data_IF_032556528893
#
_entry.id   IF_032556528893
#
_cell.length_a   1.000
_cell.length_b   1.000
_cell.length_c   1.000
_cell.angle_alpha   90.00
_cell.angle_beta   90.00
_cell.angle_gamma   90.00
#
_symmetry.space_group_name_H-M   'P 1'
#
loop_
_entity.id
_entity.type
_entity.pdbx_description
1 polymer ?
#
# COMPACT_ATOMS: atom_id res chain seq x y z
N UNK A 1 15.40 20.86 -14.02
CA UNK A 1 16.91 20.28 -12.89
C UNK A 1 15.54 19.75 -12.35
N UNK A 2 16.16 18.25 -11.18
CA UNK A 2 15.26 17.06 -10.82
C UNK A 2 15.42 18.13 -9.29
N UNK A 3 14.36 17.72 -8.38
CA UNK A 3 14.38 18.17 -6.93
C UNK A 3 15.45 17.18 -5.92
N UNK A 4 15.47 15.77 -6.84
CA UNK A 4 16.78 15.44 -6.50
C UNK A 4 18.18 15.87 -6.76
N UNK A 5 18.06 16.65 -7.94
CA UNK A 5 20.00 17.12 -8.53
C UNK A 5 19.63 18.68 -7.75
N UNK A 6 18.47 19.31 -7.14
CA UNK A 6 18.56 20.41 -6.75
C UNK A 6 19.13 20.35 -4.94
N UNK A 7 18.68 19.00 -4.34
CA UNK A 7 19.02 18.88 -3.49
C UNK A 7 20.72 17.66 -2.97
N UNK A 8 21.03 17.14 -4.14
CA UNK A 8 22.53 17.45 -4.26
C UNK A 8 23.73 18.34 -4.53
N UNK A 9 22.60 19.33 -4.91
CA UNK A 9 23.69 20.72 -5.22
C UNK A 9 23.98 21.21 -3.54
N UNK A 10 22.57 21.18 -3.44
CA UNK A 10 22.47 21.88 -1.41
C UNK A 10 23.67 20.84 -0.49
N UNK A 11 23.34 19.99 -0.93
CA UNK A 11 24.39 18.86 0.36
C UNK A 11 25.74 19.16 0.10
N UNK A 12 26.24 19.44 -1.39
CA UNK A 12 28.00 19.31 -1.53
C UNK A 12 28.17 20.88 -1.16
N UNK A 13 27.70 21.48 -0.78
CA UNK A 13 28.28 22.45 -0.32
C UNK A 13 27.47 23.25 1.86
N UNK A 14 27.65 21.54 2.25
CA UNK A 14 27.34 21.31 3.66
C UNK A 14 28.08 20.80 4.29
N UNK A 15 28.48 20.42 5.65
CA UNK A 15 29.35 19.71 6.38
C UNK A 15 28.30 19.47 7.71
N UNK A 16 28.63 18.24 8.07
CA UNK A 16 29.09 17.99 9.25
C UNK A 16 27.10 17.67 9.39
N UNK A 17 26.73 17.82 10.71
CA UNK A 17 24.90 17.52 11.23
C UNK A 17 24.16 18.67 10.89
N UNK A 18 24.69 19.60 9.84
CA UNK A 18 24.20 20.55 9.00
C UNK A 18 23.43 19.80 7.91
N UNK A 19 23.85 18.40 7.49
CA UNK A 19 23.70 17.86 6.35
C UNK A 19 22.12 17.14 6.86
N UNK A 20 22.20 16.38 8.09
CA UNK A 20 21.06 15.66 8.30
C UNK A 20 20.26 15.79 7.67
N UNK A 21 19.22 16.93 8.22
CA UNK A 21 17.93 17.00 7.79
C UNK A 21 17.63 17.12 5.79
N UNK A 22 18.89 17.62 5.04
CA UNK A 22 18.96 17.63 3.46
C UNK A 22 18.93 15.98 2.87
N UNK A 23 19.87 15.50 3.92
CA UNK A 23 20.16 14.34 3.34
C UNK A 23 18.69 13.13 3.98
N UNK A 24 17.90 13.43 4.61
CA UNK A 24 16.48 12.74 5.05
C UNK A 24 15.86 12.96 4.12
N UNK A 25 15.74 14.17 3.75
CA UNK A 25 14.80 14.76 2.29
C UNK A 25 14.91 14.33 1.12
N UNK A 26 16.20 13.44 1.17
CA UNK A 26 16.97 13.13 0.00
C UNK A 26 16.34 11.76 0.00
N UNK A 27 16.48 11.26 0.67
CA UNK A 27 16.26 10.27 1.14
C UNK A 27 14.83 9.57 0.87
N UNK A 28 14.01 10.59 1.44
CA UNK A 28 12.56 10.01 1.08
C UNK A 28 11.91 10.20 -0.17
N UNK A 29 12.59 11.37 -0.77
CA UNK A 29 12.86 11.17 -2.47
C UNK A 29 12.91 10.08 -3.06
N UNK A 30 14.38 9.74 -2.61
CA UNK A 30 14.75 8.42 -3.51
C UNK A 30 14.11 7.32 -3.29
N UNK A 31 13.48 6.97 -2.23
CA UNK A 31 12.97 6.02 -1.67
C UNK A 31 11.42 6.04 -2.62
N UNK A 32 11.08 7.46 -2.64
CA UNK A 32 9.73 7.16 -3.45
C UNK A 32 10.10 6.77 -4.89
N UNK A 33 11.15 7.31 -5.33
CA UNK A 33 11.39 7.11 -6.66
C UNK A 33 11.57 5.49 -6.71
N UNK A 34 12.16 4.86 -6.30
CA UNK A 34 12.61 3.41 -6.06
C UNK A 34 11.02 2.59 -6.30
N UNK A 35 10.36 2.76 -5.24
CA UNK A 35 8.72 2.25 -4.80
C UNK A 35 7.83 2.40 -6.19
N UNK A 36 8.52 3.82 -6.78
CA UNK A 36 7.63 3.95 -8.68
C UNK A 36 8.11 2.96 -9.38
N UNK A 37 9.83 3.20 -9.44
CA UNK A 37 10.11 2.64 -10.51
C UNK A 37 9.63 0.49 -10.52
N UNK A 38 9.57 0.52 -9.04
CA UNK A 38 9.16 -0.82 -9.05
C UNK A 38 10.66 -1.66 -8.24
N UNK A 39 9.65 -2.16 -6.69
CA UNK A 39 10.95 -3.21 -5.93
C UNK A 39 11.39 -4.58 -7.24
N UNK A 40 12.81 -4.87 -6.93
CA UNK A 40 13.48 -5.91 -7.48
C UNK A 40 13.44 -5.97 -8.97
N UNK A 41 13.03 -4.73 -9.50
CA UNK A 41 13.64 -3.81 -10.74
C UNK A 41 15.54 -3.77 -10.53
N UNK A 42 16.05 -4.02 -11.93
CA UNK A 42 16.93 -3.65 -11.84
C UNK A 42 17.76 -2.31 -12.44
N UNK A 43 16.37 -1.54 -12.22
CA UNK A 43 16.73 0.15 -12.37
C UNK A 43 16.15 0.46 -11.53
N UNK A 44 15.30 0.07 -10.69
CA UNK A 44 15.10 0.66 -9.58
C UNK A 44 16.15 0.60 -8.25
N UNK A 45 16.78 -0.14 -8.11
CA UNK A 45 18.35 -0.54 -7.01
C UNK A 45 19.01 0.45 -7.55
N UNK A 46 19.49 1.27 -8.04
CA UNK A 46 20.21 2.48 -7.74
C UNK A 46 20.14 3.45 -6.94
N UNK A 47 18.38 3.72 -6.79
CA UNK A 47 17.51 4.41 -6.37
C UNK A 47 17.67 4.41 -4.98
N UNK A 48 17.51 2.85 -4.37
CA UNK A 48 17.62 2.42 -2.94
C UNK A 48 18.86 2.40 -2.39
N UNK A 49 20.08 1.97 -3.18
CA UNK A 49 21.52 2.30 -2.61
C UNK A 49 21.53 3.71 -2.15
N UNK A 50 21.16 4.90 -3.24
CA UNK A 50 21.34 5.87 -3.05
C UNK A 50 20.77 6.59 -1.69
N UNK A 51 19.37 5.86 -1.40
CA UNK A 51 18.76 5.95 -0.49
C UNK A 51 19.28 5.34 0.85
N UNK A 52 19.77 4.66 0.95
CA UNK A 52 20.38 4.05 1.87
C UNK A 52 21.66 4.86 1.91
N UNK A 53 22.70 5.01 1.30
CA UNK A 53 23.52 5.56 1.73
C UNK A 53 23.59 7.02 2.29
N UNK A 54 22.43 7.75 1.54
CA UNK A 54 22.01 8.61 2.43
C UNK A 54 21.28 8.75 3.55
N UNK A 55 20.98 7.55 3.91
CA UNK A 55 20.26 7.61 5.57
C UNK A 55 21.44 7.24 6.60
N UNK A 56 22.38 6.31 5.62
CA UNK A 56 23.43 6.03 6.35
C UNK A 56 24.51 7.05 7.11
N UNK A 57 24.59 8.36 6.20
CA UNK A 57 24.93 9.15 6.77
C UNK A 57 24.61 10.36 7.45
N UNK A 58 23.01 10.43 7.45
CA UNK A 58 22.09 11.27 7.76
C UNK A 58 22.37 10.53 9.39
N UNK A 59 21.82 9.32 9.35
CA UNK A 59 22.16 8.41 11.38
C UNK A 59 23.36 8.74 11.74
N UNK A 60 24.28 8.78 11.01
CA UNK A 60 25.87 8.93 11.64
C UNK A 60 25.61 10.48 12.22
N UNK A 61 25.02 11.45 11.98
CA UNK A 61 24.50 13.04 12.56
C UNK A 61 23.83 12.83 14.47
N UNK A 62 23.13 11.29 14.41
CA UNK A 62 22.17 11.74 15.47
C UNK A 62 22.96 10.84 16.65
N UNK A 63 23.15 11.18 17.80
CA UNK A 63 24.09 10.82 18.89
C UNK A 63 22.64 9.71 19.84
N UNK A 64 23.35 9.03 20.72
CA UNK A 64 22.45 8.31 21.12
C UNK A 64 21.20 8.24 21.96
N UNK A 65 21.28 9.87 22.72
CA UNK A 65 20.49 10.41 23.01
C UNK A 65 19.49 11.46 22.21
N UNK A 66 19.48 11.15 21.04
CA UNK A 66 18.89 12.03 20.05
C UNK A 66 18.00 11.72 19.86
N UNK A 67 16.47 11.72 20.33
CA UNK A 67 14.99 11.66 19.75
C UNK A 67 14.76 11.04 18.53
N UNK A 68 15.52 11.43 17.41
CA UNK A 68 15.34 11.18 16.09
C UNK A 68 15.95 10.29 15.45
N UNK A 69 16.73 9.53 16.47
CA UNK A 69 18.12 8.72 16.12
C UNK A 69 17.21 7.33 15.64
N UNK A 70 16.34 7.03 16.60
CA UNK A 70 15.35 5.80 16.88
C UNK A 70 14.45 5.99 15.22
N UNK A 71 14.10 7.15 14.95
CA UNK A 71 13.52 7.56 13.59
C UNK A 71 13.86 7.22 12.61
N UNK A 72 15.34 7.85 12.39
CA UNK A 72 16.01 7.77 11.67
C UNK A 72 16.76 6.21 11.51
N UNK A 73 16.66 5.77 12.58
CA UNK A 73 17.38 3.88 12.79
C UNK A 73 16.25 2.78 11.97
N UNK A 74 15.03 3.68 12.25
CA UNK A 74 13.91 2.58 11.52
C UNK A 74 13.66 3.04 10.11
N UNK A 75 14.20 4.38 9.55
CA UNK A 75 13.70 4.34 7.80
C UNK A 75 14.66 3.32 7.09
N UNK A 76 16.22 3.69 8.02
CA UNK A 76 17.50 3.00 7.45
C UNK A 76 17.06 1.65 7.55
N UNK A 77 16.86 0.92 8.53
CA UNK A 77 16.61 -0.69 8.74
C UNK A 77 15.35 -0.69 7.48
N UNK A 78 14.37 -0.46 7.54
CA UNK A 78 13.12 -0.54 6.64
C UNK A 78 14.02 -0.57 5.03
N UNK A 79 15.21 0.23 4.60
CA UNK A 79 15.49 0.54 3.97
C UNK A 79 16.94 -0.99 3.18
N UNK A 80 17.48 -1.19 4.25
CA UNK A 80 18.41 -2.17 4.28
C UNK A 80 17.51 -3.59 4.27
N UNK A 81 16.37 -3.46 4.64
CA UNK A 81 15.39 -4.81 4.81
C UNK A 81 14.80 -4.54 3.38
N UNK A 82 14.46 -4.07 2.74
CA UNK A 82 13.39 -4.05 1.54
C UNK A 82 14.79 -4.16 0.14
N UNK A 83 15.74 -3.97 0.90
CA UNK A 83 17.13 -4.17 -0.60
C UNK A 83 17.34 -5.85 -0.12
N UNK A 84 17.38 -6.43 0.74
CA UNK A 84 17.72 -7.60 0.82
C UNK A 84 16.53 -8.36 0.41
N UNK A 85 15.30 -8.23 0.65
CA UNK A 85 14.37 -9.00 0.60
C UNK A 85 13.37 -8.51 -0.89
N UNK A 86 14.13 -7.42 -2.00
CA UNK A 86 13.82 -7.80 -2.83
C UNK A 86 14.62 -7.57 -4.07
N UNK A 87 15.98 -7.25 -3.44
CA UNK A 87 17.04 -7.76 -4.53
C UNK A 87 18.12 -8.86 -4.20
N UNK A 88 17.54 -9.70 -3.79
CA UNK A 88 18.41 -10.62 -3.40
C UNK A 88 20.04 -10.22 -2.40
N UNK A 89 20.43 -9.49 -1.42
CA UNK A 89 21.24 -8.63 -0.93
C UNK A 89 21.55 -9.51 -0.09
N UNK A 90 23.13 -9.30 0.11
CA UNK A 90 24.02 -9.90 1.16
C UNK A 90 22.84 -9.69 2.45
N UNK A 91 23.36 -11.25 3.70
CA UNK A 91 22.84 -11.26 4.96
C UNK A 91 23.26 -10.04 5.48
N UNK A 92 23.74 -9.36 5.44
CA UNK A 92 24.66 -8.40 6.09
C UNK A 92 23.45 -7.62 6.46
N UNK A 93 22.54 -7.06 4.96
CA UNK A 93 21.24 -6.18 5.40
C UNK A 93 20.23 -6.73 5.76
N UNK A 94 19.76 -7.59 5.78
CA UNK A 94 18.92 -8.37 6.52
C UNK A 94 19.18 -7.72 7.77
N UNK A 95 20.36 -8.31 9.06
CA UNK A 95 20.96 -8.45 10.22
C UNK A 95 20.89 -6.64 10.35
N UNK A 96 21.29 -5.68 9.54
CA UNK A 96 21.33 -4.45 9.52
C UNK A 96 19.69 -3.87 9.94
N UNK A 97 18.94 -4.51 8.29
CA UNK A 97 17.57 -4.45 8.66
C UNK A 97 16.62 -5.06 10.38
N UNK A 98 16.83 -6.17 10.73
CA UNK A 98 16.25 -6.62 11.77
C UNK A 98 16.73 -5.61 12.63
N UNK A 99 18.20 -5.34 13.11
CA UNK A 99 18.50 -4.59 14.66
C UNK A 99 17.75 -3.23 14.90
N UNK A 100 18.29 -2.24 13.50
CA UNK A 100 17.69 -0.69 12.97
C UNK A 100 16.01 -0.72 12.99
N UNK A 101 15.58 -1.95 12.63
CA UNK A 101 13.80 -1.45 12.91
C UNK A 101 13.39 -1.81 14.57
N UNK A 102 14.04 -2.54 14.86
CA UNK A 102 13.83 -2.96 16.85
C UNK A 102 14.30 -1.66 17.16
N UNK A 103 15.23 -0.87 17.07
CA UNK A 103 15.99 0.32 17.40
C UNK A 103 14.08 1.28 16.99
N UNK A 104 14.17 1.66 15.67
CA UNK A 104 13.13 2.23 15.31
C UNK A 104 11.42 2.21 15.92
N UNK A 105 11.11 1.09 16.07
CA UNK A 105 10.18 0.84 16.99
C UNK A 105 10.23 0.95 17.90
N UNK A 106 11.12 1.58 19.10
CA UNK A 106 11.16 1.90 20.08
C UNK A 106 10.84 3.53 20.09
N UNK A 107 10.57 4.28 19.05
CA UNK A 107 10.43 5.50 19.01
C UNK A 107 9.09 6.02 19.49
N UNK A 108 9.07 6.83 19.97
CA UNK A 108 7.40 7.33 20.52
C UNK A 108 7.10 8.73 19.61
N UNK A 109 5.68 8.19 19.26
CA UNK A 109 5.39 8.79 18.30
C UNK A 109 5.41 8.51 16.75
N UNK A 110 6.16 7.45 16.44
CA UNK A 110 5.79 6.49 15.46
C UNK A 110 4.61 6.51 14.27
N UNK A 111 4.03 7.27 13.28
CA UNK A 111 3.27 7.05 12.53
C UNK A 111 2.51 5.41 12.28
N UNK A 112 1.46 5.58 12.68
CA UNK A 112 0.82 3.39 12.18
C UNK A 112 1.58 3.06 10.64
N UNK A 113 1.58 4.09 9.80
CA UNK A 113 1.99 3.54 8.64
C UNK A 113 3.07 3.17 8.41
N UNK A 114 3.80 3.75 8.89
CA UNK A 114 5.63 3.49 8.94
C UNK A 114 5.87 2.36 10.17
N UNK A 115 4.96 2.35 11.58
CA UNK A 115 5.27 1.08 12.19
C UNK A 115 4.78 -0.16 11.47
N UNK A 116 3.44 -0.05 10.76
CA UNK A 116 3.57 -1.66 10.23
C UNK A 116 4.35 -1.67 9.56
N UNK A 117 4.45 -1.11 8.35
CA UNK A 117 5.53 -1.31 7.38
C UNK A 117 6.79 -1.46 8.09
N UNK A 118 7.29 -1.17 9.23
CA UNK A 118 8.78 -1.66 9.91
C UNK A 118 8.21 -3.12 10.66
N UNK A 119 7.09 -3.20 11.13
CA UNK A 119 6.77 -4.82 11.21
C UNK A 119 6.67 -6.10 10.65
N UNK A 120 5.77 -5.54 9.21
CA UNK A 120 5.74 -6.45 8.09
C UNK A 120 7.24 -6.56 7.22
N UNK A 121 8.00 -5.54 7.29
CA UNK A 121 9.84 -6.30 6.49
C UNK A 121 10.37 -6.69 7.91
N UNK A 122 10.25 -6.85 9.37
CA UNK A 122 10.79 -7.45 10.37
C UNK A 122 10.22 -8.54 9.99
N UNK A 123 9.22 -8.63 9.74
CA UNK A 123 8.61 -10.38 10.24
C UNK A 123 9.08 -11.01 8.93
N UNK A 124 9.19 -10.59 7.87
CA UNK A 124 9.65 -10.82 6.41
C UNK A 124 11.17 -11.28 6.92
N UNK A 125 11.64 -10.31 6.98
CA UNK A 125 13.23 -10.88 7.41
C UNK A 125 14.10 -12.06 8.65
N UNK A 126 12.88 -11.94 9.19
CA UNK A 126 13.09 -13.40 10.27
C UNK A 126 12.41 -14.73 9.48
N UNK A 127 11.42 -14.45 8.75
CA UNK A 127 11.27 -15.60 7.48
C UNK A 127 12.09 -16.01 6.46
N UNK A 128 12.96 -14.70 6.48
CA UNK A 128 13.92 -14.92 4.90
C UNK A 128 15.40 -16.06 5.75
N UNK A 129 15.51 -15.66 7.00
CA UNK A 129 16.35 -16.15 7.42
C UNK A 129 16.59 -17.95 7.81
N UNK A 130 14.94 -18.19 8.84
CA UNK A 130 14.32 -19.28 7.98
C UNK A 130 14.70 -20.14 7.35
N UNK A 131 14.21 -19.76 5.96
CA UNK A 131 14.12 -19.88 4.65
C UNK A 131 15.66 -20.56 4.11
N UNK A 132 16.49 -19.37 3.87
CA UNK A 132 17.88 -19.72 3.54
C UNK A 132 18.44 -20.97 4.65
N UNK A 133 18.34 -21.12 5.96
CA UNK A 133 18.91 -22.28 6.92
C UNK A 133 17.92 -23.46 6.22
N UNK A 134 16.70 -23.46 5.58
CA UNK A 134 16.22 -24.73 5.28
C UNK A 134 16.33 -25.26 3.37
N UNK A 135 17.13 -23.96 2.59
CA UNK A 135 17.70 -23.85 1.45
C UNK A 135 18.95 -24.26 1.57
N UNK A 136 19.75 -24.81 2.59
CA UNK A 136 21.30 -25.27 2.62
C UNK A 136 21.34 -27.02 2.05
N UNK A 137 22.27 -27.39 1.52
CA UNK A 137 22.52 -28.36 1.13
C UNK A 137 22.49 -29.19 2.49
N UNK A 138 21.82 -30.18 2.95
CA UNK A 138 21.37 -31.09 3.95
C UNK A 138 20.75 -30.64 4.88
N UNK A 139 19.35 -29.44 4.37
CA UNK A 139 18.66 -28.88 5.49
C UNK A 139 17.38 -30.60 5.70
N UNK A 140 17.60 -31.17 4.96
CA UNK A 140 16.27 -32.38 5.31
C UNK A 140 17.10 -33.24 6.51
N UNK A 141 18.14 -33.41 6.53
CA UNK A 141 19.08 -34.25 7.21
C UNK A 141 19.41 -33.63 8.40
N UNK A 142 19.67 -32.43 8.66
CA UNK A 142 19.10 -31.73 10.32
C UNK A 142 17.87 -31.13 10.53
N UNK A 143 16.77 -31.47 9.94
CA UNK A 143 15.15 -31.30 10.17
C UNK A 143 15.38 -32.60 11.03
N UNK A 144 15.55 -33.76 10.03
CA UNK A 144 15.03 -35.16 10.90
C UNK A 144 16.29 -35.35 12.15
N UNK A 145 17.61 -35.28 12.00
CA UNK A 145 18.25 -35.13 13.18
C UNK A 145 18.01 -34.02 14.43
N UNK A 146 17.22 -33.08 14.45
CA UNK A 146 17.45 -32.17 14.74
C UNK A 146 18.16 -31.73 14.94
N UNK A 147 19.00 -31.04 14.44
CA UNK A 147 20.22 -30.15 14.16
C UNK A 147 20.22 -28.60 13.49
N UNK A 148 18.74 -28.57 13.39
CA UNK A 148 18.58 -27.10 12.65
C UNK A 148 18.97 -25.81 14.29
N UNK A 149 19.06 -24.88 13.87
CA UNK A 149 20.14 -24.05 14.93
C UNK A 149 18.81 -22.89 15.46
N UNK A 150 19.42 -23.29 16.86
CA UNK A 150 18.07 -22.97 17.85
C UNK A 150 17.06 -21.67 17.73
N UNK A 151 17.90 -20.80 17.35
CA UNK A 151 17.26 -19.78 16.94
C UNK A 151 16.29 -19.84 15.73
N UNK A 152 16.07 -20.84 15.08
CA UNK A 152 14.86 -20.93 13.90
C UNK A 152 13.66 -20.47 14.32
N UNK A 153 13.34 -21.48 15.82
CA UNK A 153 11.79 -21.71 15.54
C UNK A 153 11.64 -19.78 16.58
N UNK A 154 12.39 -19.51 17.13
CA UNK A 154 12.60 -18.14 17.61
C UNK A 154 11.99 -17.29 16.52
N UNK A 155 12.77 -17.02 15.37
CA UNK A 155 12.87 -16.01 14.16
C UNK A 155 11.40 -16.01 13.73
N UNK A 156 10.65 -17.31 13.79
CA UNK A 156 9.41 -18.18 13.14
C UNK A 156 8.83 -17.25 14.23
N UNK A 157 8.28 -17.49 15.57
CA UNK A 157 7.82 -16.76 16.12
C UNK A 157 7.78 -15.86 16.46
N UNK A 158 9.09 -14.63 16.80
CA UNK A 158 9.09 -13.21 15.96
C UNK A 158 8.08 -12.75 15.00
N UNK A 159 8.52 -13.39 13.76
CA UNK A 159 7.93 -13.58 12.12
C UNK A 159 6.49 -13.19 12.31
N UNK A 160 5.79 -14.38 13.28
CA UNK A 160 4.32 -14.33 13.71
C UNK A 160 3.83 -12.93 14.77
N UNK A 161 4.77 -12.94 15.54
CA UNK A 161 4.33 -11.44 16.27
C UNK A 161 4.06 -10.68 15.60
N UNK A 162 5.32 -10.22 14.97
CA UNK A 162 5.43 -8.94 14.05
C UNK A 162 3.79 -8.99 13.58
N UNK A 163 3.57 -10.06 12.17
CA UNK A 163 2.09 -9.95 11.65
C UNK A 163 1.22 -9.54 12.34
N UNK A 164 1.20 -10.12 13.55
CA UNK A 164 -0.07 -10.24 14.31
C UNK A 164 -0.60 -9.04 14.93
N UNK A 165 0.51 -8.67 15.26
CA UNK A 165 0.77 -7.08 15.48
C UNK A 165 0.21 -5.92 14.59
N UNK A 166 0.72 -6.37 13.07
CA UNK A 166 0.30 -5.49 12.20
C UNK A 166 -1.56 -5.75 11.93
N UNK A 167 -1.65 -7.18 12.08
CA UNK A 167 -3.42 -7.27 11.85
C UNK A 167 -4.34 -6.57 12.98
N UNK A 168 -3.71 -6.46 14.57
CA UNK A 168 -4.15 -5.80 15.39
C UNK A 168 -4.33 -4.27 15.60
N UNK A 169 -3.54 -3.45 15.08
CA UNK A 169 -3.22 -2.43 14.70
C UNK A 169 -4.61 -1.77 13.91
N UNK A 170 -5.59 -0.86 14.21
CA UNK A 170 -6.50 -0.85 13.84
C UNK A 170 -6.39 0.70 12.78
N UNK A 171 -5.20 1.18 13.45
CA UNK A 171 -4.66 2.42 12.52
C UNK A 171 -3.84 1.92 11.12
N UNK A 172 -3.60 0.86 11.15
CA UNK A 172 -2.82 0.17 9.78
C UNK A 172 -3.65 0.60 8.48
N UNK A 173 -2.96 0.46 7.85
CA UNK A 173 -3.63 0.44 6.49
C UNK A 173 -4.40 -0.76 5.76
N UNK A 174 -5.99 -0.54 5.31
CA UNK A 174 -6.41 -1.90 5.33
C UNK A 174 -5.47 -3.58 4.30
N UNK A 175 -4.81 -2.76 3.62
CA UNK A 175 -4.08 -3.90 2.68
C UNK A 175 -3.07 -3.97 3.40
N UNK A 176 -2.17 -2.99 5.00
CA UNK A 176 -1.63 -3.86 5.27
C UNK A 176 -2.10 -5.18 5.97
N UNK A 177 -3.35 -4.73 6.76
CA UNK A 177 -3.52 -5.97 7.73
C UNK A 177 -4.31 -7.23 6.89
N UNK A 178 -4.89 -6.95 5.64
CA UNK A 178 -5.10 -7.65 4.59
C UNK A 178 -3.88 -8.67 4.44
N UNK A 179 -2.79 -8.64 3.99
CA UNK A 179 -1.32 -9.02 3.80
C UNK A 179 -0.94 -10.23 4.91
N UNK A 180 -1.43 -9.67 6.28
CA UNK A 180 -0.69 -10.54 7.35
C UNK A 180 -1.29 -12.02 7.46
N UNK A 181 -2.45 -12.02 7.10
CA UNK A 181 -3.14 -13.13 7.06
C UNK A 181 -2.14 -14.63 6.39
N UNK A 182 -1.91 -14.41 5.27
CA UNK A 182 -1.42 -15.07 4.22
C UNK A 182 0.02 -15.04 4.96
N UNK A 183 0.68 -14.27 5.17
CA UNK A 183 1.84 -14.09 6.00
C UNK A 183 2.23 -15.20 7.58
N UNK A 184 1.03 -15.00 8.23
CA UNK A 184 0.72 -15.58 9.51
C UNK A 184 0.74 -17.09 8.90
N UNK A 185 0.11 -17.64 7.97
CA UNK A 185 0.07 -18.93 7.74
C UNK A 185 0.97 -19.44 6.89
N UNK A 186 2.12 -18.66 6.01
CA UNK A 186 3.51 -18.97 5.58
C UNK A 186 4.18 -19.42 6.73
N UNK A 187 4.25 -18.53 7.43
CA UNK A 187 5.24 -19.03 9.13
C UNK A 187 4.33 -19.97 9.72
N UNK A 188 3.37 -19.96 10.06
CA UNK A 188 2.96 -21.27 10.27
C UNK A 188 3.36 -22.99 9.57
N UNK A 189 3.44 -22.51 8.39
CA UNK A 189 4.06 -23.25 7.45
C UNK A 189 5.35 -23.71 7.74
N UNK A 190 6.63 -22.83 7.79
CA UNK A 190 7.55 -22.61 8.30
C UNK A 190 8.02 -23.46 9.92
N UNK A 191 7.24 -23.03 10.33
CA UNK A 191 6.72 -23.76 11.80
C UNK A 191 7.03 -25.02 12.14
N UNK A 192 6.46 -25.50 11.43
CA UNK A 192 6.46 -27.12 11.18
C UNK A 192 7.18 -27.42 10.68
N UNK A 193 8.55 -27.37 9.95
CA UNK A 193 9.76 -27.71 9.64
C UNK A 193 11.00 -27.56 10.81
N UNK A 194 10.65 -26.17 11.71
CA UNK A 194 11.67 -26.40 12.55
C UNK A 194 11.44 -26.50 13.92
N UNK A 195 10.10 -27.23 14.39
CA UNK A 195 9.33 -27.78 15.22
C UNK A 195 9.45 -29.42 15.33
N UNK A 196 10.09 -29.90 14.00
CA UNK A 196 9.93 -31.36 14.36
C UNK A 196 10.97 -31.98 15.32
N UNK A 197 10.29 -32.96 16.15
CA UNK A 197 10.99 -33.29 17.32
C UNK A 197 12.02 -34.63 16.46
N UNK A 198 12.78 -34.94 17.54
CA UNK A 198 13.90 -35.50 16.99
C UNK A 198 13.70 -36.93 16.89
N UNK A 199 13.38 -37.67 16.26
CA UNK A 199 13.30 -39.04 16.09
C UNK A 199 12.48 -39.32 15.13
N UNK A 200 11.55 -38.11 14.52
CA UNK A 200 10.25 -38.08 13.60
C UNK A 200 10.36 -39.37 12.64
N UNK A 201 9.70 -39.77 12.53
CA UNK A 201 10.05 -40.83 10.98
C UNK A 201 9.63 -40.18 9.86
N UNK A 202 10.73 -40.71 9.16
CA UNK A 202 10.72 -40.02 8.10
C UNK A 202 9.32 -39.84 7.05
N UNK A 203 8.73 -40.98 6.43
CA UNK A 203 7.03 -40.54 6.04
C UNK A 203 6.57 -39.67 7.11
N UNK A 204 6.40 -39.47 8.40
CA UNK A 204 5.89 -38.54 9.32
C UNK A 204 6.54 -37.00 8.66
N UNK A 205 7.59 -36.82 8.44
CA UNK A 205 8.45 -35.28 8.47
C UNK A 205 7.94 -35.85 6.75
N UNK A 206 7.88 -36.35 5.79
CA UNK A 206 7.43 -35.99 4.22
C UNK A 206 5.56 -35.55 4.38
N UNK A 207 4.97 -36.08 5.12
CA UNK A 207 3.80 -35.84 5.53
C UNK A 207 3.35 -34.32 5.79
N UNK A 208 4.36 -33.77 6.94
CA UNK A 208 4.34 -32.56 7.33
C UNK A 208 4.94 -31.67 6.23
N UNK A 209 5.77 -32.10 5.65
CA UNK A 209 5.93 -31.11 4.25
C UNK A 209 5.12 -31.07 3.30
N UNK A 210 4.51 -31.80 2.85
CA UNK A 210 3.17 -31.98 1.99
C UNK A 210 2.66 -30.84 2.72
N UNK A 211 1.99 -30.92 3.47
CA UNK A 211 0.75 -30.43 4.28
C UNK A 211 1.11 -28.78 4.15
N UNK A 212 2.87 -28.52 4.60
CA UNK A 212 3.37 -27.09 4.60
C UNK A 212 3.18 -26.29 2.96
N UNK A 213 4.05 -27.95 1.92
CA UNK A 213 4.22 -27.29 0.68
C UNK A 213 2.76 -26.45 0.09
N UNK A 214 1.47 -27.78 0.56
CA UNK A 214 -0.10 -27.61 -0.11
C UNK A 214 -0.77 -25.64 0.79
N UNK A 215 -0.16 -25.46 1.65
CA UNK A 215 -0.14 -24.12 2.64
C UNK A 215 0.22 -23.26 1.70
N UNK A 216 1.70 -23.13 1.25
CA UNK A 216 2.38 -22.28 0.20
C UNK A 216 1.91 -22.23 -0.99
N UNK A 217 1.28 -23.03 -1.63
CA UNK A 217 0.34 -23.39 -3.16
C UNK A 217 -0.41 -22.02 -2.51
N UNK A 218 -1.08 -22.91 -1.86
CA UNK A 218 -2.47 -22.22 -1.84
C UNK A 218 -2.26 -20.59 -1.82
N UNK A 219 -1.11 -19.89 -0.41
CA UNK A 219 -0.99 -18.94 -0.67
C UNK A 219 -0.39 -18.28 -2.06
N UNK A 220 0.36 -18.75 -2.87
CA UNK A 220 0.91 -18.61 -4.35
C UNK A 220 -0.46 -18.54 -5.16
N UNK A 221 -1.21 -19.54 -5.25
CA UNK A 221 -2.74 -19.03 -5.86
C UNK A 221 -3.41 -17.76 -5.44
N UNK A 222 -3.63 -17.54 -4.30
CA UNK A 222 -4.54 -16.37 -3.57
C UNK A 222 -3.65 -15.17 -4.31
N UNK A 223 -2.33 -15.15 -3.83
CA UNK A 223 -1.35 -14.26 -4.29
C UNK A 223 -1.50 -13.50 -5.88
N UNK A 224 -1.37 -15.33 -6.89
CA UNK A 224 -1.64 -14.49 -7.91
C UNK A 224 -3.71 -13.94 -8.28
N UNK A 225 -4.43 -14.06 -7.74
CA UNK A 225 -5.44 -13.87 -8.03
C UNK A 225 -6.07 -12.60 -7.43
N UNK A 226 -5.48 -12.08 -6.30
CA UNK A 226 -5.38 -10.96 -5.91
C UNK A 226 -4.51 -9.53 -6.59
N UNK A 227 -3.96 -9.58 -8.10
CA UNK A 227 -3.65 -8.61 -8.63
C UNK A 227 -2.83 -7.85 -7.69
N UNK A 228 -2.48 -7.81 -6.86
CA UNK A 228 -1.45 -7.17 -5.59
C UNK A 228 -0.24 -6.49 -6.10
N UNK A 229 -0.04 -5.53 -6.65
CA UNK A 229 0.88 -5.02 -7.54
C UNK A 229 2.07 -4.49 -6.52
N UNK A 230 2.09 -4.60 -5.05
CA UNK A 230 3.24 -4.86 -3.94
C UNK A 230 3.80 -6.31 -4.54
N UNK A 231 5.25 -5.76 -4.88
CA UNK A 231 5.98 -7.38 -4.60
C UNK A 231 5.97 -7.93 -3.05
N UNK A 232 5.25 -8.34 -1.99
CA UNK A 232 5.53 -9.15 -1.23
C UNK A 232 6.71 -9.52 -1.42
N UNK A 233 8.13 -9.44 -0.97
CA UNK A 233 8.98 -9.95 -1.37
C UNK A 233 9.58 -11.38 -0.89
N UNK A 234 8.26 -12.16 -1.08
CA UNK A 234 8.74 -13.56 -1.18
C UNK A 234 9.75 -13.65 -2.86
N UNK A 235 10.56 -13.55 -2.44
CA UNK A 235 11.48 -13.33 -3.73
C UNK A 235 10.89 -13.95 -4.83
N UNK A 236 10.83 -13.77 -6.19
CA UNK A 236 10.25 -14.24 -7.61
C UNK A 236 10.88 -15.73 -7.58
N UNK A 237 9.83 -16.50 -7.09
CA UNK A 237 10.55 -18.27 -6.89
C UNK A 237 10.82 -18.02 -5.49
N UNK A 238 10.37 -19.61 -5.17
CA UNK A 238 11.29 -20.13 -4.01
C UNK A 238 12.57 -21.10 -5.05
N UNK A 239 13.03 -20.42 -5.94
CA UNK A 239 14.17 -20.82 -6.55
C UNK A 239 15.07 -19.61 -7.43
N UNK A 240 16.32 -18.95 -6.27
CA UNK A 240 17.09 -18.23 -6.71
C UNK A 240 16.58 -17.29 -7.71
N UNK A 241 16.81 -15.84 -7.15
CA UNK A 241 16.59 -14.74 -8.15
C UNK A 241 18.11 -14.17 -8.87
N UNK A 242 19.41 -14.59 -8.14
CA UNK A 242 20.52 -14.86 -8.19
C UNK A 242 20.72 -16.37 -9.51
N UNK A 243 20.15 -16.91 -9.52
CA UNK A 243 20.27 -17.78 -10.41
C UNK A 243 19.51 -17.72 -12.05
N UNK A 244 18.57 -16.84 -11.92
CA UNK A 244 17.78 -16.52 -12.99
C UNK A 244 18.06 -15.17 -12.78
N UNK A 245 19.14 -14.55 -12.51
CA UNK A 245 19.98 -13.43 -13.00
C UNK A 245 21.05 -13.75 -13.97
N UNK A 246 21.66 -14.76 -13.27
CA UNK A 246 23.00 -15.91 -14.32
C UNK A 246 22.47 -17.11 -15.26
N UNK A 247 21.14 -16.75 -15.14
CA UNK A 247 20.54 -17.85 -16.28
C UNK A 247 20.45 -17.12 -17.74
N UNK A 248 20.91 -17.42 -18.99
CA UNK A 248 20.41 -16.94 -19.98
C UNK A 248 18.65 -16.11 -20.37
N UNK A 249 18.75 -15.13 -20.59
CA UNK A 249 17.53 -14.18 -20.86
C UNK A 249 16.31 -15.48 -21.70
N UNK A 250 16.85 -16.22 -22.21
CA UNK A 250 15.87 -17.41 -23.32
C UNK A 250 15.62 -19.11 -22.82
N UNK A 251 16.45 -18.70 -21.53
CA UNK A 251 16.30 -19.88 -20.50
C UNK A 251 15.23 -19.87 -19.24
N UNK A 252 14.72 -18.49 -18.93
CA UNK A 252 14.19 -17.53 -17.93
C UNK A 252 12.81 -18.54 -18.18
N UNK A 253 12.05 -19.18 -16.96
CA UNK A 253 10.72 -19.29 -17.39
C UNK A 253 10.03 -18.61 -17.54
N UNK A 254 9.31 -18.05 -18.88
CA UNK A 254 8.41 -17.29 -18.81
C UNK A 254 7.01 -17.43 -18.16
N UNK A 255 6.25 -16.42 -17.37
CA UNK A 255 5.46 -17.06 -16.83
C UNK A 255 4.45 -16.79 -17.82
N UNK A 256 3.52 -18.45 -17.95
CA UNK A 256 2.58 -18.28 -19.26
C UNK A 256 1.42 -17.23 -18.64
N UNK A 257 1.04 -15.99 -18.76
CA UNK A 257 -0.20 -15.61 -18.23
C UNK A 257 -0.96 -16.15 -19.21
N UNK A 258 -2.41 -17.56 -18.52
CA UNK A 258 -3.17 -18.17 -19.21
C UNK A 258 -4.29 -16.84 -18.97
N UNK A 259 -4.45 -16.24 -19.95
CA UNK A 259 -5.42 -15.35 -19.84
C UNK A 259 -6.91 -16.07 -19.91
N UNK A 260 -7.14 -15.72 -18.76
CA UNK A 260 -8.58 -16.38 -18.38
C UNK A 260 -9.64 -16.50 -19.16
N UNK A 261 -10.09 -17.39 -19.84
CA UNK A 261 -11.25 -17.50 -21.01
C UNK A 261 -12.60 -16.90 -20.74
N UNK A 262 -13.08 -16.11 -21.40
CA UNK A 262 -14.59 -14.84 -20.72
C UNK A 262 -15.47 -15.69 -20.04
N UNK A 263 -15.88 -15.65 -18.79
CA UNK A 263 -16.60 -16.48 -17.38
C UNK A 263 -17.89 -16.24 -18.24
N UNK A 264 -18.57 -17.67 -18.53
CA UNK A 264 -19.46 -17.84 -19.08
C UNK A 264 -20.77 -17.34 -17.56
N UNK A 265 -21.54 -16.97 -17.89
CA UNK A 265 -22.54 -16.46 -16.61
C UNK A 265 -23.11 -17.67 -15.76
N UNK A 266 -22.70 -17.52 -14.73
CA UNK A 266 -23.43 -18.86 -13.56
C UNK A 266 -24.96 -18.39 -13.14
N UNK A 267 -26.11 -19.05 -13.62
CA UNK A 267 -26.91 -19.03 -12.98
C UNK A 267 -26.98 -18.45 -11.83
N UNK A 268 -28.12 -17.36 -11.31
CA UNK A 268 -28.50 -17.13 -10.24
C UNK A 268 -28.90 -18.18 -9.26
N UNK A 269 -28.39 -18.30 -8.02
CA UNK A 269 -28.75 -19.38 -6.89
C UNK A 269 -29.71 -18.10 -6.21
N UNK A 270 -30.67 -18.96 -5.82
CA UNK A 270 -31.87 -18.33 -5.01
C UNK A 270 -31.33 -17.88 -3.67
N UNK A 271 -32.07 -16.63 -3.11
CA UNK A 271 -31.50 -16.12 -1.68
C UNK A 271 -31.70 -17.77 -0.57
N UNK A 272 -30.67 -17.16 0.17
CA UNK A 272 -30.46 -17.86 1.50
C UNK A 272 -31.23 -17.40 3.06
N UNK A 273 -31.67 -18.15 3.70
CA UNK A 273 -32.19 -17.70 4.60
C UNK A 273 -31.47 -16.72 5.91
N UNK A 274 -31.73 -16.05 6.50
CA UNK A 274 -30.77 -15.16 6.98
C UNK A 274 -30.25 -15.93 8.51
N UNK A 275 -29.17 -15.79 8.60
CA UNK A 275 -28.14 -16.01 10.01
C UNK A 275 -28.18 -15.01 10.55
N UNK A 276 -28.93 -15.16 12.02
CA UNK A 276 -28.65 -14.83 13.35
C UNK A 276 -27.32 -14.45 13.79
N UNK A 277 -26.13 -13.51 13.58
CA UNK A 277 -24.78 -13.57 13.52
C UNK A 277 -24.81 -12.77 15.10
N UNK A 278 -24.47 -13.28 16.46
CA UNK A 278 -24.21 -12.39 18.07
C UNK A 278 -23.54 -10.71 17.17
N UNK A 279 -24.50 -9.44 17.98
CA UNK A 279 -23.69 -8.15 18.21
C UNK A 279 -22.27 -8.05 18.51
N UNK A 280 -21.28 -7.84 17.93
CA UNK A 280 -19.91 -7.20 18.68
C UNK A 280 -20.01 -5.82 19.24
N UNK A 281 -19.23 -6.04 20.45
CA UNK A 281 -19.59 -4.55 21.40
C UNK A 281 -18.90 -3.27 20.55
N UNK A 282 -20.36 -2.77 20.57
CA UNK A 282 -19.78 -1.54 19.50
C UNK A 282 -18.78 -0.51 20.21
N UNK A 283 -17.84 -0.32 19.46
CA UNK A 283 -16.67 0.83 19.67
C UNK A 283 -17.09 2.23 19.34
N UNK A 284 -16.25 3.07 20.18
CA UNK A 284 -16.61 4.49 20.20
C UNK A 284 -15.78 4.74 19.09
N UNK A 285 -16.72 5.54 18.38
CA UNK A 285 -15.69 6.02 17.21
C UNK A 285 -14.76 7.15 17.33
N UNK A 286 -14.07 7.26 16.55
CA UNK A 286 -13.02 8.82 16.59
C UNK A 286 -14.09 9.78 16.73
N UNK A 287 -13.66 11.27 17.45
CA UNK A 287 -14.73 11.69 17.58
C UNK A 287 -15.14 12.47 16.30
N UNK A 288 -16.08 12.23 15.79
CA UNK A 288 -16.97 12.58 14.10
C UNK A 288 -16.68 14.02 14.59
N UNK A 289 -15.69 15.49 13.80
CA UNK A 289 -15.54 16.95 13.83
C UNK A 289 -16.94 17.10 13.85
N UNK A 290 -17.20 17.83 15.00
CA UNK A 290 -18.65 18.23 15.36
C UNK A 290 -19.63 18.88 13.99
N UNK A 291 -21.04 18.40 14.35
CA UNK A 291 -21.45 19.09 13.09
C UNK A 291 -21.41 20.56 12.41
N UNK A 292 -20.74 21.20 13.75
CA UNK A 292 -20.59 22.65 13.44
C UNK A 292 -19.23 22.92 12.50
N UNK A 293 -18.26 21.99 12.65
CA UNK A 293 -17.33 21.73 11.60
C UNK A 293 -17.51 21.61 10.43
N UNK A 294 -18.24 20.68 9.94
CA UNK A 294 -18.69 20.44 8.50
C UNK A 294 -19.59 21.70 8.00
N UNK A 295 -20.21 22.20 8.78
CA UNK A 295 -20.86 23.27 8.09
C UNK A 295 -19.71 24.50 7.47
N UNK A 296 -18.93 24.88 8.53
CA UNK A 296 -17.63 26.04 8.38
C UNK A 296 -16.91 25.26 7.47
N UNK A 297 -16.91 24.15 7.38
CA UNK A 297 -15.76 23.20 6.14
C UNK A 297 -16.87 23.79 4.86
N UNK A 298 -17.92 23.14 4.29
CA UNK A 298 -18.91 23.77 3.58
C UNK A 298 -18.91 25.42 2.59
N UNK A 299 -18.35 25.95 3.70
CA UNK A 299 -18.76 27.52 3.36
C UNK A 299 -17.46 27.85 2.95
N UNK A 300 -16.65 27.36 3.51
CA UNK A 300 -14.96 27.58 3.03
C UNK A 300 -14.80 27.39 1.59
N UNK A 301 -15.39 25.87 1.50
CA UNK A 301 -14.96 25.10 0.15
C UNK A 301 -16.30 25.83 -1.24
N UNK A 302 -17.58 26.44 -0.69
CA UNK A 302 -17.99 27.10 -1.59
C UNK A 302 -17.49 28.21 -1.99
N UNK A 303 -17.19 28.92 -0.87
CA UNK A 303 -16.31 30.49 -0.88
C UNK A 303 -15.04 30.35 -1.85
N UNK A 304 -14.13 29.64 -1.89
CA UNK A 304 -13.39 28.65 -2.65
C UNK A 304 -13.42 28.64 -3.84
N UNK A 305 -14.62 28.33 -4.20
CA UNK A 305 -14.93 27.93 -5.75
C UNK A 305 -15.86 29.09 -6.09
N UNK A 306 -16.62 29.66 -5.63
CA UNK A 306 -17.46 30.63 -6.21
C UNK A 306 -17.02 32.21 -5.95
N UNK A 307 -16.26 32.19 -5.08
CA UNK A 307 -15.64 33.89 -4.82
C UNK A 307 -17.16 34.78 -4.25
N UNK A 308 -18.18 33.98 -3.68
CA UNK A 308 -19.46 34.73 -3.28
C UNK A 308 -20.57 34.13 -4.62
N UNK A 309 -20.31 33.55 -5.72
CA UNK A 309 -20.94 33.41 -6.29
C UNK A 309 -21.84 32.46 -6.57
N UNK A 310 -22.70 32.20 -7.76
CA UNK A 310 -23.56 30.57 -7.73
C UNK A 310 -22.28 29.24 -8.12
N UNK A 311 -22.44 28.43 -7.24
CA UNK A 311 -21.64 27.01 -7.07
C UNK A 311 -21.73 26.36 -8.54
N UNK A 312 -22.66 25.84 -8.92
CA UNK A 312 -22.84 25.35 -10.54
C UNK A 312 -22.10 25.98 -11.95
N UNK A 313 -22.52 27.13 -11.90
CA UNK A 313 -21.52 27.57 -12.75
C UNK A 313 -20.49 28.19 -12.62
N UNK A 314 -19.85 28.69 -11.33
CA UNK A 314 -18.41 28.48 -11.33
C UNK A 314 -17.61 27.36 -11.05
N UNK A 315 -18.55 25.93 -10.84
CA UNK A 315 -17.73 24.95 -11.39
C UNK A 315 -17.79 24.57 -12.37
N UNK A 316 -18.46 24.40 -13.08
CA UNK A 316 -18.25 24.63 -14.38
C UNK A 316 -17.30 25.21 -15.61
N UNK A 317 -17.09 26.63 -14.50
CA UNK A 317 -16.41 27.41 -15.48
C UNK A 317 -14.91 26.70 -14.92
N UNK A 318 -14.74 25.94 -13.56
CA UNK A 318 -13.60 25.44 -13.46
C UNK A 318 -12.95 24.56 -14.37
N UNK A 319 -14.03 23.26 -14.22
CA UNK A 319 -13.90 22.17 -14.97
C UNK A 319 -13.45 22.58 -16.32
N UNK A 320 -13.94 23.66 -17.25
CA UNK A 320 -13.27 23.75 -18.34
C UNK A 320 -12.14 24.92 -18.83
N UNK A 321 -11.80 25.57 -17.55
CA UNK A 321 -10.12 25.97 -17.60
C UNK A 321 -9.59 24.84 -17.96
N UNK A 322 -8.57 24.91 -18.79
CA UNK A 322 -7.08 23.88 -19.65
C UNK A 322 -6.38 23.99 -18.23
N UNK A 323 -5.99 24.75 -17.70
CA UNK A 323 -4.99 24.80 -16.33
C UNK A 323 -5.61 25.72 -14.76
N UNK A 324 -6.20 25.17 -14.01
CA UNK A 324 -6.62 25.73 -12.81
C UNK A 324 -5.72 25.89 -12.08
N UNK A 325 -5.17 26.65 -11.15
CA UNK A 325 -3.98 27.17 -10.50
C UNK A 325 -4.23 25.77 -9.58
N UNK A 326 -3.08 25.37 -9.22
CA UNK A 326 -2.41 24.47 -8.27
C UNK A 326 -2.94 23.79 -7.23
N UNK A 327 -2.54 25.16 -6.46
CA UNK A 327 -3.00 25.30 -4.75
C UNK A 327 -4.62 25.29 -5.17
N UNK A 328 -5.06 25.85 -6.25
CA UNK A 328 -6.64 26.07 -5.55
C UNK A 328 -7.01 24.38 -5.94
N UNK A 329 -6.97 23.68 -6.49
CA UNK A 329 -7.49 22.22 -6.94
C UNK A 329 -6.52 21.63 -5.75
N UNK A 330 -5.50 21.70 -5.12
CA UNK A 330 -4.96 21.08 -3.75
C UNK A 330 -6.12 21.04 -2.62
N UNK A 331 -6.20 22.72 -2.43
CA UNK A 331 -7.17 23.26 -1.14
C UNK A 331 -8.39 22.67 -1.59
N UNK A 332 -9.38 22.74 -2.71
CA UNK A 332 -10.26 22.08 -2.91
C UNK A 332 -10.42 20.60 -2.59
N UNK A 333 -9.80 19.67 -3.51
CA UNK A 333 -9.50 18.40 -2.82
C UNK A 333 -9.72 18.02 -1.18
N UNK A 334 -8.33 18.80 -0.57
CA UNK A 334 -8.25 18.77 1.08
C UNK A 334 -9.97 19.05 1.65
N UNK A 335 -10.42 20.23 1.43
CA UNK A 335 -11.67 20.84 1.71
C UNK A 335 -13.21 20.09 1.68
N UNK A 336 -12.89 19.15 0.45
CA UNK A 336 -14.04 18.02 0.06
C UNK A 336 -14.07 16.91 0.38
N UNK A 337 -12.60 16.26 0.79
CA UNK A 337 -12.48 15.09 1.33
C UNK A 337 -13.11 15.22 3.02
N UNK A 338 -12.35 16.52 3.72
CA UNK A 338 -12.73 16.54 5.03
C UNK A 338 -14.22 16.51 5.29
N UNK A 339 -15.23 17.64 3.96
CA UNK A 339 -16.31 17.23 4.56
C UNK A 339 -17.28 16.08 4.03
N UNK A 340 -16.43 15.11 3.40
CA UNK A 340 -16.80 13.95 3.27
C UNK A 340 -16.79 12.94 3.73
N UNK A 341 -15.66 12.89 4.57
CA UNK A 341 -14.98 12.22 5.79
C UNK A 341 -15.36 12.54 7.34
N UNK A 342 -16.17 14.29 7.53
CA UNK A 342 -17.62 13.75 8.20
C UNK A 342 -18.82 13.34 8.78
N UNK A 343 -18.95 12.66 7.66
CA UNK A 343 -19.76 11.32 7.78
C UNK A 343 -21.41 12.31 7.64
N UNK A 344 -21.31 13.72 7.12
CA UNK A 344 -22.87 13.91 6.48
C UNK A 344 -22.78 14.09 5.34
N UNK A 345 -21.82 13.84 4.31
CA UNK A 345 -21.57 14.62 3.42
C UNK A 345 -23.35 13.78 2.09
N UNK A 346 -23.66 15.39 1.64
CA UNK A 346 -24.90 15.60 0.95
C UNK A 346 -24.36 15.19 -0.87
N UNK A 347 -25.32 15.04 -1.44
CA UNK A 347 -24.96 14.96 -3.17
C UNK A 347 -23.85 15.90 -3.88
N UNK A 348 -24.15 17.43 -3.15
CA UNK A 348 -23.47 18.57 -3.53
C UNK A 348 -21.55 18.12 -2.61
N UNK A 349 -21.71 17.81 -1.60
CA UNK A 349 -20.50 17.32 -0.88
C UNK A 349 -19.64 16.46 -2.03
N UNK A 350 -19.90 15.11 -2.30
CA UNK A 350 -19.75 14.52 -2.98
C UNK A 350 -19.45 15.00 -4.82
N UNK A 351 -20.13 15.48 -5.19
CA UNK A 351 -19.82 16.06 -6.57
C UNK A 351 -18.62 16.67 -6.64
N UNK A 352 -18.59 17.79 -5.80
CA UNK A 352 -17.72 18.80 -5.23
C UNK A 352 -16.25 18.07 -5.09
N UNK A 353 -16.32 16.76 -4.22
CA UNK A 353 -15.15 15.70 -4.50
C UNK A 353 -14.76 15.39 -5.79
N UNK A 354 -15.51 14.86 -6.55
CA UNK A 354 -15.66 14.02 -7.57
C UNK A 354 -14.93 15.16 -8.69
N UNK A 355 -15.28 16.34 -8.71
CA UNK A 355 -14.74 17.29 -9.57
C UNK A 355 -13.19 17.54 -9.47
N UNK A 356 -13.08 17.95 -7.86
CA UNK A 356 -11.71 18.21 -7.11
C UNK A 356 -10.34 17.15 -7.74
N UNK A 357 -10.59 15.74 -7.71
CA UNK A 357 -10.11 14.70 -7.36
C UNK A 357 -9.88 14.54 -9.34
N UNK A 358 -11.01 14.99 -10.07
CA UNK A 358 -10.69 14.88 -11.74
C UNK A 358 -10.01 16.24 -12.31
N UNK A 359 -9.90 17.07 -11.33
CA UNK A 359 -9.22 18.24 -11.91
C UNK A 359 -7.65 17.75 -11.44
N UNK A 360 -7.35 17.16 -10.31
CA UNK A 360 -5.98 17.15 -9.48
C UNK A 360 -5.69 15.76 -10.64
N UNK A 361 -6.35 14.78 -11.04
CA UNK A 361 -5.76 13.51 -11.71
C UNK A 361 -5.15 14.72 -13.26
N UNK A 362 -6.08 15.77 -13.65
CA UNK A 362 -5.44 16.02 -15.21
C UNK A 362 -4.43 16.65 -15.03
N UNK A 363 -4.26 17.21 -13.58
CA UNK A 363 -2.66 18.67 -13.52
C UNK A 363 -1.43 17.38 -12.96
N UNK A 364 -1.72 16.46 -12.21
CA UNK A 364 -0.77 15.38 -11.71
C UNK A 364 0.00 14.51 -12.95
N UNK A 365 -1.16 13.62 -13.60
CA UNK A 365 -0.73 13.09 -15.34
C UNK A 365 -0.62 11.28 -14.61
N UNK A 366 -0.13 10.71 -15.02
CA UNK A 366 0.89 9.10 -14.72
C UNK A 366 -0.05 8.45 -13.75
N UNK A 367 0.23 7.34 -12.86
CA UNK A 367 -0.45 6.75 -11.97
C UNK A 367 -1.03 7.39 -11.09
N UNK A 368 -0.80 8.36 -10.51
CA UNK A 368 -1.59 9.17 -9.27
C UNK A 368 -2.60 9.70 -10.07
N UNK A 369 -2.37 9.67 -10.97
CA UNK A 369 -4.23 10.33 -11.92
C UNK A 369 -5.20 9.52 -11.68
N UNK A 370 -4.66 8.12 -12.08
CA UNK A 370 -5.61 6.42 -12.33
C UNK A 370 -6.26 6.78 -10.70
N UNK A 371 -5.45 6.92 -9.61
CA UNK A 371 -6.18 6.62 -8.18
C UNK A 371 -7.44 7.69 -7.95
N UNK A 372 -6.92 8.75 -8.40
CA UNK A 372 -8.10 9.75 -8.55
C UNK A 372 -9.18 10.05 -8.98
N UNK A 373 -8.71 9.52 -10.33
CA UNK A 373 -9.85 9.13 -11.40
C UNK A 373 -10.88 7.93 -10.93
N UNK A 374 -10.22 6.84 -10.49
CA UNK A 374 -11.53 6.33 -9.62
C UNK A 374 -12.24 6.23 -8.49
N UNK A 375 -11.39 7.17 -7.64
CA UNK A 375 -12.18 7.84 -6.63
C UNK A 375 -12.89 8.94 -7.03
N UNK A 376 -12.64 9.73 -8.30
CA UNK A 376 -13.74 10.34 -8.95
C UNK A 376 -15.24 9.98 -9.24
N UNK A 377 -14.71 8.61 -9.78
CA UNK A 377 -15.69 8.36 -10.57
C UNK A 377 -16.93 7.52 -9.38
N UNK A 378 -16.58 7.10 -8.36
CA UNK A 378 -17.32 6.53 -6.94
C UNK A 378 -17.84 7.43 -6.53
N UNK A 379 -17.62 8.52 -5.61
CA UNK A 379 -18.11 9.53 -5.76
C UNK A 379 -18.92 10.30 -6.81
N UNK A 380 -19.00 10.58 -7.88
CA UNK A 380 -20.15 11.12 -8.65
C UNK A 380 -21.23 10.16 -8.81
N UNK A 381 -21.15 8.60 -8.60
CA UNK A 381 -21.77 7.56 -8.45
C UNK A 381 -22.86 7.76 -7.63
N UNK A 382 -22.14 8.50 -6.37
CA UNK A 382 -22.78 8.71 -5.00
C UNK A 382 -23.78 9.73 -5.30
N UNK A 383 -23.26 10.80 -5.48
CA UNK A 383 -23.46 12.07 -5.72
C UNK A 383 -24.99 12.42 -6.37
N UNK A 384 -24.74 11.22 -7.87
CA UNK A 384 -26.26 10.59 -8.92
C UNK A 384 -26.82 9.78 -7.79
N UNK A 385 -26.61 8.84 -7.14
CA UNK A 385 -27.07 7.73 -5.71
C UNK A 385 -28.46 8.15 -5.18
N UNK A 386 -27.89 9.50 -5.05
CA UNK A 386 -28.61 10.01 -3.77
C UNK A 386 -29.91 10.41 -3.94
N UNK A 387 -30.93 10.38 -3.03
CA UNK A 387 -32.36 10.03 -2.71
C UNK A 387 -33.69 11.30 -3.56
N UNK A 388 -32.77 12.67 -3.80
CA UNK A 388 -33.60 13.26 -4.36
C UNK A 388 -33.09 13.84 -6.20
N UNK A 389 -33.89 14.08 -6.73
CA UNK A 389 -33.30 13.96 -8.40
C UNK A 389 -32.49 15.44 -8.27
N UNK A 390 -31.41 15.33 -9.00
CA UNK A 390 -30.15 16.37 -8.99
C UNK A 390 -30.85 17.50 -10.03
N UNK A 391 -30.84 19.05 -9.69
CA UNK A 391 -31.14 20.22 -10.42
C UNK A 391 -30.29 19.89 -11.84
N UNK A 392 -30.77 20.61 -12.07
CA UNK A 392 -30.70 20.15 -14.11
C UNK A 392 -28.91 20.27 -14.26
N UNK A 393 -28.67 21.72 -13.78
CA UNK A 393 -27.27 22.46 -13.64
C UNK A 393 -26.16 21.20 -12.85
N UNK A 394 -26.58 20.23 -11.99
CA UNK A 394 -25.98 19.78 -11.44
C UNK A 394 -25.83 18.31 -12.44
N UNK A 395 -26.86 18.27 -12.86
CA UNK A 395 -27.05 17.35 -14.37
C UNK A 395 -25.46 17.33 -15.46
N UNK A 396 -25.69 18.51 -15.40
CA UNK A 396 -25.21 19.17 -16.69
C UNK A 396 -23.32 19.14 -15.64
N UNK A 397 -23.15 19.13 -14.55
CA UNK A 397 -21.78 19.22 -13.93
C UNK A 397 -21.08 18.03 -13.96
N UNK A 398 -22.17 17.06 -13.92
CA UNK A 398 -22.16 15.60 -13.34
C UNK A 398 -21.63 15.17 -14.96
N UNK A 399 -22.18 15.02 -16.17
CA UNK A 399 -21.79 14.65 -17.14
C UNK A 399 -20.74 14.96 -17.55
N UNK A 400 -20.35 16.46 -17.35
CA UNK A 400 -19.08 17.29 -17.03
C UNK A 400 -17.66 16.29 -16.69
N UNK A 401 -17.72 16.16 -15.35
CA UNK A 401 -17.24 15.08 -15.06
C UNK A 401 -17.28 14.14 -15.48
N UNK A 402 -17.86 13.49 -15.80
CA UNK A 402 -18.01 11.89 -16.23
C UNK A 402 -17.00 11.82 -17.61
N UNK A 403 -17.39 13.07 -18.10
CA UNK A 403 -16.51 13.06 -20.02
C UNK A 403 -15.39 13.16 -19.21
N UNK A 404 -14.76 14.05 -18.17
CA UNK A 404 -13.15 14.46 -17.81
C UNK A 404 -12.94 12.89 -17.23
N UNK A 405 -13.16 12.02 -16.67
CA UNK A 405 -13.05 10.42 -15.95
C UNK A 405 -12.72 9.85 -17.13
N UNK A 406 -13.78 9.92 -18.05
CA UNK A 406 -13.71 9.01 -19.36
C UNK A 406 -12.56 8.95 -20.42
N UNK A 407 -12.21 10.54 -20.40
CA UNK A 407 -11.07 10.99 -21.63
C UNK A 407 -10.14 10.58 -20.89
N UNK A 408 -9.67 10.94 -19.64
CA UNK A 408 -8.37 10.72 -18.60
C UNK A 408 -8.25 8.96 -18.79
N UNK A 409 -9.07 8.08 -18.34
CA UNK A 409 -9.03 6.16 -18.24
C UNK A 409 -10.47 5.85 -18.47
N UNK A 410 -10.59 5.53 -19.93
CA UNK A 410 -11.88 5.16 -20.46
C UNK A 410 -12.06 3.37 -19.84
N UNK A 411 -11.21 3.34 -19.13
CA UNK A 411 -11.76 1.42 -18.45
C UNK A 411 -12.47 2.17 -17.17
N UNK A 412 -12.63 3.29 -16.74
CA UNK A 412 -13.55 3.67 -15.91
C UNK A 412 -15.06 3.49 -16.08
N UNK A 413 -15.73 4.44 -17.05
CA UNK A 413 -16.58 4.29 -17.67
C UNK A 413 -17.74 4.52 -16.62
N UNK A 414 -17.02 5.98 -16.04
CA UNK A 414 -17.91 6.84 -15.34
C UNK A 414 -19.61 7.34 -16.25
N UNK A 415 -19.21 7.65 -17.44
CA UNK A 415 -20.61 8.23 -18.16
C UNK A 415 -21.11 7.42 -18.21
N UNK A 416 -21.13 5.97 -18.21
CA UNK A 416 -22.29 4.63 -18.94
C UNK A 416 -22.65 4.28 -17.52
N UNK A 417 -21.45 4.60 -15.90
CA UNK A 417 -22.50 4.20 -14.46
C UNK A 417 -23.66 5.53 -14.76
N UNK A 418 -23.12 6.50 -14.33
CA UNK A 418 -23.65 7.94 -14.34
C UNK A 418 -25.19 7.84 -15.00
N UNK A 419 -25.23 7.41 -16.56
CA UNK A 419 -26.25 7.44 -17.27
C UNK A 419 -27.42 6.34 -16.83
N UNK A 420 -27.17 5.41 -16.56
CA UNK A 420 -28.05 4.14 -15.61
C UNK A 420 -28.43 4.45 -14.51
N UNK A 421 -27.66 5.15 -13.85
CA UNK A 421 -28.85 5.68 -12.53
C UNK A 421 -29.25 6.47 -12.89
N UNK A 422 -29.00 7.60 -13.72
CA UNK A 422 -29.80 8.69 -14.07
C UNK A 422 -31.14 8.47 -14.74
N UNK A 423 -30.97 7.47 -15.36
CA UNK A 423 -32.05 6.53 -16.14
C UNK A 423 -33.33 5.75 -15.15
N UNK A 424 -32.58 5.52 -14.24
CA UNK A 424 -33.36 4.40 -13.16
C UNK A 424 -34.55 5.86 -11.93
N UNK A 425 -33.82 6.38 -11.99
CA UNK A 425 -34.53 8.20 -11.13
C UNK A 425 -35.75 8.76 -12.32
N UNK A 426 -35.83 8.66 -13.37
CA UNK A 426 -36.16 9.25 -14.51
C UNK A 426 -37.89 8.08 -14.27
N UNK A 427 -37.37 6.98 -14.48
CA UNK A 427 -38.18 5.98 -14.89
C UNK A 427 -38.95 5.42 -13.51
N UNK A 428 -38.37 6.00 -12.27
CA UNK A 428 -39.27 5.33 -11.32
C UNK A 428 -40.65 6.18 -10.58
N UNK A 429 -40.93 7.31 -11.47
CA UNK A 429 -41.70 8.53 -11.54
C UNK A 429 -43.11 7.65 -12.26
#
# INVERSE_FOLDING_TARGET
MSKIDALRARLSKLKGATRARPLLDLTQLLSDAYWQAGPGKPESRPLLDQAIAAVDEAYGYFGDADPMRRNVAGMRGWLHGSRHLAHASPAEDRDIGLQQIEEGLRAPGLSPVLSGSMLLTQGQLYMSRVTEILQQPGAVNMITEGRLPAGATTDVDRAVACFERVRDETSAPQQARDITGPLIRMAGALRIFVTTPKGTSSVEIMNRWMEAMKVIQQIHQEQSAMHMVVPIGTNGAFYGADRLADQDPLDRPVPLVQSAAPAVPRPRRPPRPARTTPRAPARTPAPVPAPDDATALRRELRELITGGGDLFPALDRLLRAPAPAPGLVDDMVALATAVVDAGAANRTDQLLLAAGLSLRARAAGGRRARRDLTEAADALVEAAGSARIPPAEAVRVMRRVADLVDQADPAVRAGHRLTAILREREGGR
#
